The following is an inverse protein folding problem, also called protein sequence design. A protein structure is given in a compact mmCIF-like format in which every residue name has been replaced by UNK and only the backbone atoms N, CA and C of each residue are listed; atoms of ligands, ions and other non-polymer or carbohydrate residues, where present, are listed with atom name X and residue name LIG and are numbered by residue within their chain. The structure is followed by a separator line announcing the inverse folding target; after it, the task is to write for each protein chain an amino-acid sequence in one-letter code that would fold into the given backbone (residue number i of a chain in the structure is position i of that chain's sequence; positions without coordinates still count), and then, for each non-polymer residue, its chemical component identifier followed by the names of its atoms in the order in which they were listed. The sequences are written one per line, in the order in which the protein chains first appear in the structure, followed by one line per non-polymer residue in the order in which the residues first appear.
data_IF_978752401937
#
_entry.id   IF_978752401937
#
_cell.length_a   1.000
_cell.length_b   1.000
_cell.length_c   1.000
_cell.angle_alpha   90.00
_cell.angle_beta   90.00
_cell.angle_gamma   90.00
#
_symmetry.space_group_name_H-M   'P 1'
#
loop_
_entity.id
_entity.type
_entity.pdbx_description
1 polymer ?
#
# COMPACT_ATOMS: atom_id res chain seq x y z
N UNK A 1 -13.69 22.87 -14.20
CA UNK A 1 -12.71 22.41 -14.51
C UNK A 1 -12.36 21.93 -13.14
N UNK A 2 -11.92 20.13 -12.89
CA UNK A 2 -10.94 20.10 -11.96
C UNK A 2 -9.53 20.72 -12.43
N UNK A 3 -9.00 20.87 -10.96
CA UNK A 3 -7.44 21.64 -11.20
C UNK A 3 -6.94 20.35 -10.59
N UNK A 4 -5.74 19.63 -11.26
CA UNK A 4 -4.80 18.78 -10.57
C UNK A 4 -3.72 19.22 -9.11
N UNK A 5 -3.82 17.97 -8.63
CA UNK A 5 -2.70 18.73 -7.42
C UNK A 5 -1.56 18.89 -8.22
N UNK A 6 -0.93 19.86 -7.88
CA UNK A 6 0.23 20.87 -8.43
C UNK A 6 1.10 21.25 -6.84
N UNK A 7 2.51 21.62 -6.81
CA UNK A 7 3.48 22.08 -5.69
C UNK A 7 3.01 23.79 -6.08
N UNK A 8 3.25 24.47 -5.10
CA UNK A 8 3.20 25.80 -5.85
C UNK A 8 4.27 26.08 -6.48
N UNK A 9 4.08 27.36 -7.30
CA UNK A 9 5.02 28.08 -7.98
C UNK A 9 6.59 28.35 -7.48
N UNK A 10 7.97 28.16 -7.89
CA UNK A 10 8.96 28.81 -7.09
C UNK A 10 9.19 30.17 -7.89
N UNK A 11 10.17 30.80 -7.22
CA UNK A 11 11.00 31.89 -7.78
C UNK A 11 11.33 31.69 -9.42
N UNK A 12 11.60 32.65 -10.38
CA UNK A 12 12.21 32.52 -11.45
C UNK A 12 13.83 32.27 -10.79
N UNK A 13 14.17 31.25 -11.95
CA UNK A 13 15.74 30.70 -11.99
C UNK A 13 15.66 29.87 -10.52
N UNK A 14 14.63 29.17 -10.02
CA UNK A 14 14.88 28.44 -8.66
C UNK A 14 14.58 26.88 -9.68
N UNK A 15 14.62 25.73 -8.73
CA UNK A 15 14.40 24.38 -9.19
C UNK A 15 13.00 23.70 -8.30
N UNK A 16 12.24 23.95 -8.91
CA UNK A 16 10.42 23.75 -8.29
C UNK A 16 10.32 22.34 -8.83
N UNK A 17 9.31 21.70 -7.96
CA UNK A 17 9.11 20.36 -8.14
C UNK A 17 7.46 20.38 -9.30
N UNK A 18 7.62 19.50 -10.09
CA UNK A 18 6.29 19.28 -10.46
C UNK A 18 5.27 18.18 -10.51
N UNK A 19 4.26 17.62 -10.39
CA UNK A 19 3.41 16.56 -10.10
C UNK A 19 3.75 15.96 -11.11
N UNK A 20 4.41 14.61 -11.39
CA UNK A 20 4.45 13.86 -12.86
C UNK A 20 3.51 12.55 -12.74
N UNK A 21 2.87 11.98 -11.56
CA UNK A 21 1.77 11.18 -11.93
C UNK A 21 1.21 11.59 -10.53
N UNK A 22 -0.25 11.17 -10.28
CA UNK A 22 -0.96 11.43 -9.29
C UNK A 22 -1.27 9.70 -8.70
N UNK A 23 -0.87 9.09 -7.98
CA UNK A 23 -0.13 7.75 -7.51
C UNK A 23 -1.13 7.33 -6.42
N UNK A 24 -2.10 7.56 -5.50
CA UNK A 24 -2.82 7.17 -4.62
C UNK A 24 -3.86 8.67 -4.80
N UNK A 25 -4.90 7.99 -4.42
CA UNK A 25 -6.17 8.82 -3.64
C UNK A 25 -6.80 8.00 -2.67
N UNK A 26 -6.97 8.65 -1.46
CA UNK A 26 -8.27 8.04 -0.57
C UNK A 26 -8.96 9.31 -0.16
N UNK A 27 -10.22 8.91 0.31
CA UNK A 27 -10.94 9.43 1.07
C UNK A 27 -10.89 9.95 2.56
N UNK A 28 -11.25 11.23 2.74
CA UNK A 28 -10.93 11.84 3.74
C UNK A 28 -12.33 11.56 5.28
N UNK A 29 -11.40 11.33 6.34
CA UNK A 29 -12.46 11.20 7.50
C UNK A 29 -14.14 11.11 6.73
N UNK A 30 -14.77 10.17 7.77
CA UNK A 30 -16.53 10.22 7.15
C UNK A 30 -17.01 11.13 7.59
N UNK A 31 -16.87 12.15 8.73
CA UNK A 31 -17.22 13.57 9.09
C UNK A 31 -17.00 14.92 8.24
N UNK A 32 -16.09 14.79 7.12
CA UNK A 32 -15.34 15.02 6.38
C UNK A 32 -15.74 15.49 4.82
N UNK A 33 -16.98 15.13 4.81
CA UNK A 33 -17.52 15.36 3.25
C UNK A 33 -16.76 16.17 2.11
N UNK A 34 -16.78 15.27 1.22
CA UNK A 34 -15.55 16.00 0.51
C UNK A 34 -14.24 15.80 0.30
N UNK A 35 -13.80 15.78 1.19
CA UNK A 35 -11.95 16.28 1.79
C UNK A 35 -11.45 14.42 0.96
N UNK A 36 -10.86 14.58 0.20
CA UNK A 36 -9.78 14.27 0.09
C UNK A 36 -8.43 13.86 -0.36
N UNK A 37 -7.34 12.43 -0.05
CA UNK A 37 -5.98 13.30 -0.04
C UNK A 37 -5.51 12.58 -1.23
N UNK A 38 -4.30 13.13 -1.59
CA UNK A 38 -3.68 12.60 -2.89
C UNK A 38 -1.99 12.59 -2.62
N UNK A 39 -1.74 11.39 -3.06
CA UNK A 39 -0.24 11.05 -2.92
C UNK A 39 0.25 10.99 -4.15
N UNK A 40 1.33 11.59 -4.67
CA UNK A 40 2.32 11.67 -5.87
C UNK A 40 3.64 11.65 -6.23
N UNK A 41 4.29 11.26 -7.56
CA UNK A 41 5.41 11.18 -7.42
C UNK A 41 5.81 12.37 -8.49
N UNK A 42 7.12 13.23 -7.93
CA UNK A 42 8.23 13.08 -6.64
C UNK A 42 6.97 12.81 -5.73
N UNK A 43 6.96 12.41 -4.83
CA UNK A 43 6.65 12.22 -3.41
C UNK A 43 6.20 13.67 -2.76
N UNK A 44 4.37 13.64 -2.90
CA UNK A 44 3.95 15.55 -2.22
C UNK A 44 2.76 14.63 -1.92
N UNK A 45 2.29 15.33 -1.01
CA UNK A 45 0.97 15.34 -0.28
C UNK A 45 -0.18 16.25 -0.68
N UNK A 46 -1.32 15.98 -0.87
CA UNK A 46 -2.37 17.36 -1.58
C UNK A 46 -3.79 16.39 -0.63
N UNK A 47 -4.63 17.35 -0.16
CA UNK A 47 -5.72 17.68 -0.13
C UNK A 47 -6.89 18.26 -0.91
N UNK A 48 -7.93 17.86 -0.99
CA UNK A 48 -9.29 18.23 -1.36
C UNK A 48 -10.48 18.47 -0.18
N UNK A 49 -10.64 19.66 -0.52
CA UNK A 49 -12.12 19.64 0.59
C UNK A 49 -13.55 19.88 -0.41
N UNK A 50 -13.69 19.41 -1.96
CA UNK A 50 -14.27 20.10 -3.01
C UNK A 50 -14.39 18.57 -3.71
N UNK A 51 -14.54 17.54 -3.04
CA UNK A 51 -14.69 16.23 -4.07
C UNK A 51 -13.82 16.01 -5.17
N UNK A 52 -12.11 16.62 -4.65
CA UNK A 52 -11.48 16.67 -5.89
C UNK A 52 -11.47 17.71 -7.13
N UNK A 53 -12.27 18.46 -6.67
CA UNK A 53 -12.20 19.56 -7.81
C UNK A 53 -10.97 20.52 -7.98
N UNK A 54 -10.56 20.77 -5.93
CA UNK A 54 -9.18 21.19 -6.21
C UNK A 54 -8.33 21.00 -5.21
N UNK A 55 -6.94 21.15 -5.38
CA UNK A 55 -5.95 20.11 -4.34
C UNK A 55 -4.92 21.47 -3.87
N UNK A 56 -4.95 21.59 -2.49
CA UNK A 56 -4.00 22.15 -1.78
C UNK A 56 -2.94 21.35 -1.14
N UNK A 57 -1.53 21.92 -1.29
CA UNK A 57 -0.63 21.13 -0.62
C UNK A 57 -0.53 21.14 0.81
N UNK A 58 -0.64 19.70 1.83
CA UNK A 58 -0.61 20.08 2.81
C UNK A 58 1.21 20.03 3.34
N UNK A 59 1.80 21.50 3.53
CA UNK A 59 2.48 22.38 3.97
C UNK A 59 3.73 21.66 4.91
N UNK A 60 2.62 20.90 5.90
CA UNK A 60 3.77 20.18 7.16
C UNK A 60 4.21 19.11 6.56
N UNK A 61 3.69 18.42 5.36
CA UNK A 61 4.82 17.40 4.60
C UNK A 61 5.11 17.72 4.12
N UNK A 62 5.02 18.66 2.74
CA UNK A 62 5.52 19.54 1.51
C UNK A 62 6.86 19.94 1.58
N UNK A 63 6.79 20.67 3.11
CA UNK A 63 7.46 21.85 3.27
C UNK A 63 8.45 21.63 4.50
N UNK A 64 8.11 19.95 4.58
CA UNK A 64 8.90 20.17 6.22
C UNK A 64 10.32 20.00 6.19
N UNK A 65 10.68 20.32 7.05
CA UNK A 65 12.65 21.15 6.70
C UNK A 65 13.25 19.13 6.66
N UNK A 66 12.71 18.30 6.89
CA UNK A 66 13.22 16.97 6.83
C UNK A 66 13.25 16.66 5.52
N UNK A 67 11.90 17.14 4.28
CA UNK A 67 11.27 16.47 3.18
C UNK A 67 12.75 15.73 2.74
N UNK A 68 13.90 16.35 2.12
CA UNK A 68 15.19 15.93 1.19
C UNK A 68 15.36 14.84 1.82
N UNK A 69 15.63 14.54 3.35
CA UNK A 69 15.91 13.37 4.32
C UNK A 69 15.26 12.23 3.77
N UNK A 70 14.02 12.14 3.79
CA UNK A 70 13.06 11.02 3.85
C UNK A 70 12.83 11.14 2.09
N UNK A 71 12.43 12.04 1.38
CA UNK A 71 12.28 11.50 -0.33
C UNK A 71 13.98 11.72 -0.49
N UNK A 72 14.78 10.87 -0.43
CA UNK A 72 16.36 10.63 -0.55
C UNK A 72 16.74 10.57 -2.17
N UNK A 73 15.20 9.88 -2.95
CA UNK A 73 16.39 9.99 -4.01
C UNK A 73 17.04 8.95 -4.41
N UNK A 74 16.65 7.76 -4.24
CA UNK A 74 16.88 6.70 -4.75
C UNK A 74 16.65 5.99 -5.97
N UNK A 75 16.86 6.12 -6.91
CA UNK A 75 16.42 5.11 -8.13
C UNK A 75 15.90 4.22 -8.36
N UNK A 76 14.62 3.58 -7.87
CA UNK A 76 14.14 2.85 -7.95
C UNK A 76 13.48 2.86 -9.16
N UNK A 77 12.81 1.90 -9.86
CA UNK A 77 12.01 1.92 -11.07
C UNK A 77 11.04 2.40 -11.26
N UNK A 78 10.21 2.36 -10.32
CA UNK A 78 9.16 2.87 -9.78
C UNK A 78 9.50 4.46 -9.00
N UNK A 79 10.20 5.06 -9.33
CA UNK A 79 10.37 6.24 -9.13
C UNK A 79 10.02 6.39 -7.57
N UNK A 80 10.33 7.56 -6.79
CA UNK A 80 9.87 7.99 -5.47
C UNK A 80 8.72 8.08 -5.39
N UNK A 81 8.05 7.47 -4.36
CA UNK A 81 6.11 7.37 -4.33
C UNK A 81 5.92 7.86 -3.06
N UNK A 82 4.47 8.71 -2.86
CA UNK A 82 3.73 8.99 -2.08
C UNK A 82 2.65 8.07 -2.19
N UNK A 83 2.71 6.99 -1.30
CA UNK A 83 1.32 6.36 -0.80
C UNK A 83 1.15 5.58 0.34
N UNK A 84 -0.27 4.77 0.44
CA UNK A 84 -0.58 3.91 1.72
C UNK A 84 -1.37 5.38 2.70
N UNK A 85 -2.10 6.70 2.24
CA UNK A 85 -2.74 7.90 2.61
C UNK A 85 -3.38 6.88 3.86
N UNK A 86 -3.37 6.96 4.99
CA UNK A 86 -4.42 6.19 5.70
C UNK A 86 -5.21 7.46 6.56
N UNK A 87 -6.39 7.48 6.59
CA UNK A 87 -7.04 7.96 7.92
C UNK A 87 -7.41 7.38 8.81
N UNK A 88 -7.45 7.64 10.14
CA UNK A 88 -8.05 6.87 11.34
C UNK A 88 -9.24 7.39 11.08
N UNK A 89 -10.26 6.34 10.96
CA UNK A 89 -12.04 6.36 11.42
C UNK A 89 -12.61 6.45 12.55
N UNK A 90 -11.66 6.83 13.54
CA UNK A 90 -12.15 7.64 14.77
C UNK A 90 -11.84 9.48 14.99
N UNK A 91 -10.60 9.47 14.25
CA UNK A 91 -9.96 10.83 14.35
C UNK A 91 -9.46 11.43 13.03
N UNK A 92 -10.35 12.34 12.89
CA UNK A 92 -10.06 12.81 11.64
C UNK A 92 -8.63 13.48 11.19
N UNK A 93 -7.86 13.67 12.66
CA UNK A 93 -6.37 14.32 12.64
C UNK A 93 -5.69 13.39 12.49
N UNK A 94 -5.92 12.07 12.71
CA UNK A 94 -4.75 11.37 12.89
C UNK A 94 -4.95 10.44 11.76
N UNK A 95 -3.46 10.28 10.86
CA UNK A 95 -2.86 10.18 9.39
C UNK A 95 -1.71 9.74 9.53
N UNK A 96 -1.53 8.45 8.52
CA UNK A 96 -0.38 8.21 7.98
C UNK A 96 0.04 7.89 6.80
N UNK A 97 1.09 8.01 6.21
CA UNK A 97 1.14 7.71 4.81
C UNK A 97 2.69 7.42 4.92
N UNK A 98 2.66 6.59 3.72
CA UNK A 98 3.86 5.64 3.60
C UNK A 98 4.85 6.95 2.41
N UNK A 99 6.45 6.51 2.13
CA UNK A 99 6.91 6.92 1.00
C UNK A 99 7.76 5.59 0.55
N UNK A 100 7.92 4.70 -0.97
CA UNK A 100 9.05 4.39 -1.53
C UNK A 100 10.06 4.96 -0.57
N UNK A 101 11.10 4.30 -0.86
CA UNK A 101 12.62 4.00 -0.12
C UNK A 101 12.51 5.64 1.01
N UNK A 102 11.16 5.69 1.59
CA UNK A 102 11.15 6.82 2.71
C UNK A 102 11.24 6.05 3.99
N UNK A 103 10.03 5.39 4.15
CA UNK A 103 9.73 4.93 5.47
C UNK A 103 8.47 5.13 5.76
N UNK A 104 7.18 4.64 6.73
CA UNK A 104 6.14 5.16 6.94
C UNK A 104 6.60 6.65 7.80
N UNK A 105 5.58 7.33 7.76
CA UNK A 105 5.06 8.65 9.12
C UNK A 105 3.78 8.34 9.56
N UNK A 106 3.51 9.03 10.37
CA UNK A 106 2.13 9.67 11.51
C UNK A 106 2.10 10.83 11.73
N UNK A 107 1.05 11.62 11.31
CA UNK A 107 0.62 12.50 12.01
C UNK A 107 -0.97 12.69 12.58
N UNK A 108 -0.69 13.55 14.26
CA UNK A 108 -2.06 13.53 14.59
C UNK A 108 -2.47 14.74 14.74
N UNK A 109 -1.77 15.62 13.63
CA UNK A 109 -2.83 16.86 14.19
C UNK A 109 -3.21 17.40 12.32
N UNK A 110 -3.50 16.42 11.73
CA UNK A 110 -4.36 16.48 10.41
C UNK A 110 -3.36 17.03 9.46
N UNK A 111 -1.80 16.48 9.61
CA UNK A 111 -0.46 16.80 8.56
C UNK A 111 -0.18 17.96 8.78
N UNK A 112 -0.16 18.57 10.12
CA UNK A 112 0.68 19.89 10.13
C UNK A 112 2.04 19.48 10.40
N UNK A 113 2.15 18.61 11.20
CA UNK A 113 3.50 17.87 11.88
C UNK A 113 3.70 16.17 11.23
N UNK A 114 4.77 15.87 10.88
CA UNK A 114 4.79 14.28 10.85
C UNK A 114 6.19 13.81 11.23
N UNK A 115 6.14 12.55 11.99
CA UNK A 115 6.98 12.08 12.43
C UNK A 115 7.50 10.47 11.93
N UNK A 116 8.35 10.36 11.85
CA UNK A 116 8.56 8.88 11.16
C UNK A 116 8.23 7.85 11.68
N UNK A 117 7.86 6.45 11.55
CA UNK A 117 6.93 5.09 12.08
C UNK A 117 7.53 4.18 11.71
N UNK A 118 8.82 3.82 11.65
CA UNK A 118 9.66 2.77 11.60
C UNK A 118 10.69 2.27 12.22
N UNK A 119 10.43 2.53 13.85
CA UNK A 119 11.10 1.72 14.95
C UNK A 119 10.61 -0.25 14.51
N UNK A 120 11.58 -1.00 14.34
CA UNK A 120 11.73 -2.12 14.51
C UNK A 120 10.95 -2.67 13.02
N UNK A 121 11.43 -1.83 11.65
CA UNK A 121 11.77 -2.34 10.52
C UNK A 121 13.07 -2.11 10.11
N UNK A 122 13.68 -3.14 9.75
CA UNK A 122 14.92 -3.69 8.99
C UNK A 122 14.89 -3.64 7.55
N UNK A 123 16.11 -2.62 7.14
CA UNK A 123 16.39 -3.04 6.07
C UNK A 123 17.55 -3.26 5.50
N UNK A 124 18.19 -4.31 4.63
CA UNK A 124 19.25 -4.77 4.46
C UNK A 124 19.86 -3.46 3.65
N UNK A 125 19.77 -3.22 2.93
CA UNK A 125 20.30 -1.68 1.85
C UNK A 125 20.64 -0.55 2.57
N UNK A 126 20.31 -0.28 3.62
CA UNK A 126 20.26 0.75 4.59
C UNK A 126 21.85 0.42 5.23
N UNK A 127 22.95 2.01 4.95
CA UNK A 127 23.97 1.85 5.94
C UNK A 127 24.00 1.37 7.24
N UNK A 128 22.46 2.23 8.06
CA UNK A 128 22.26 1.47 9.23
C UNK A 128 20.58 0.72 8.60
N UNK A 129 20.55 -0.41 9.19
CA UNK A 129 19.32 -1.09 8.66
C UNK A 129 18.31 -0.65 9.60
N UNK A 130 18.29 -0.15 10.79
CA UNK A 130 17.49 0.39 11.97
C UNK A 130 17.16 1.83 11.95
N UNK A 131 17.48 2.72 10.70
CA UNK A 131 17.14 3.94 10.73
C UNK A 131 15.94 4.65 10.85
N UNK A 132 15.84 5.72 11.36
CA UNK A 132 14.69 6.20 11.69
C UNK A 132 13.55 6.45 9.90
N UNK A 133 14.07 6.62 8.73
CA UNK A 133 13.32 6.91 7.49
C UNK A 133 14.49 5.96 6.78
N UNK A 134 14.34 5.87 5.57
CA UNK A 134 14.56 5.39 4.46
C UNK A 134 14.31 3.53 4.32
N UNK A 135 13.39 3.23 4.83
CA UNK A 135 12.62 1.97 4.74
C UNK A 135 11.84 2.16 3.19
N UNK A 136 11.92 1.05 2.49
CA UNK A 136 10.73 0.96 1.59
C UNK A 136 9.56 0.04 2.03
N UNK A 137 8.33 1.01 2.39
CA UNK A 137 7.18 0.33 2.35
C UNK A 137 6.61 0.16 0.80
N UNK A 138 6.16 -0.59 0.63
CA UNK A 138 4.97 -1.54 -0.19
C UNK A 138 3.42 -1.10 -0.49
N UNK A 139 3.05 -1.29 0.89
CA UNK A 139 1.66 -1.07 1.06
C UNK A 139 1.59 -1.11 2.64
N UNK A 140 1.14 -0.27 3.37
CA UNK A 140 0.50 -0.07 4.53
C UNK A 140 -1.13 -0.07 4.79
N UNK A 141 -1.15 -0.79 5.38
CA UNK A 141 -2.43 -0.89 5.32
C UNK A 141 -3.19 -1.21 7.27
N UNK A 142 -4.31 0.11 7.55
CA UNK A 142 -5.03 0.37 9.18
C UNK A 142 -6.37 -1.27 8.47
N UNK A 143 -6.30 -1.92 9.97
CA UNK A 143 -7.60 -2.36 9.77
C UNK A 143 -9.34 -1.75 10.26
N UNK A 144 -9.91 -1.77 9.11
CA UNK A 144 -11.16 -1.42 9.55
C UNK A 144 -11.50 -1.19 10.27
N UNK A 145 -11.67 -2.06 11.31
CA UNK A 145 -12.66 -2.16 12.47
C UNK A 145 -11.91 -2.22 14.04
N UNK A 146 -10.66 -1.97 13.49
CA UNK A 146 -9.58 -2.32 14.86
C UNK A 146 -8.44 -1.47 14.20
N UNK A 147 -8.70 0.29 14.33
CA UNK A 147 -7.37 0.89 13.31
C UNK A 147 -6.26 1.16 14.52
N UNK A 148 -6.25 0.74 15.55
CA UNK A 148 -4.98 0.69 16.06
C UNK A 148 -3.88 -0.82 15.07
N UNK A 149 -4.31 -1.23 14.77
CA UNK A 149 -3.68 -2.70 14.60
C UNK A 149 -3.49 -2.39 12.59
N UNK A 150 -1.83 -2.21 12.28
CA UNK A 150 -1.79 -1.87 10.77
C UNK A 150 -0.52 -3.09 10.79
N UNK A 151 -1.00 -3.05 8.81
CA UNK A 151 -0.07 -3.80 8.74
C UNK A 151 0.68 -3.64 7.27
N UNK A 152 1.93 -3.87 7.54
CA UNK A 152 2.71 -3.58 6.55
C UNK A 152 3.72 -4.35 5.39
N UNK A 153 3.46 -4.63 3.81
CA UNK A 153 4.33 -5.17 3.15
C UNK A 153 5.27 -4.39 2.92
N UNK A 154 6.89 -4.79 3.15
CA UNK A 154 7.66 -3.68 2.80
C UNK A 154 8.77 -4.68 1.99
N UNK A 155 9.71 -4.15 1.55
CA UNK A 155 10.77 -4.53 0.12
C UNK A 155 11.79 -5.45 1.81
N UNK A 156 12.01 -5.68 2.67
CA UNK A 156 12.92 -6.07 3.75
C UNK A 156 11.74 -6.89 4.35
N UNK A 157 10.39 -7.43 3.54
CA UNK A 157 9.43 -8.10 4.85
C UNK A 157 7.92 -8.26 4.94
N UNK A 158 7.25 -8.68 5.50
CA UNK A 158 5.87 -8.60 5.89
C UNK A 158 6.00 -7.78 7.85
N UNK A 159 5.20 -6.72 8.17
CA UNK A 159 5.11 -5.90 9.72
C UNK A 159 3.93 -6.18 10.06
N UNK A 160 3.80 -5.97 11.53
CA UNK A 160 2.28 -6.00 11.93
C UNK A 160 2.77 -5.12 13.27
N UNK A 161 1.96 -3.57 12.98
CA UNK A 161 2.20 -2.45 14.78
C UNK A 161 0.68 -3.10 15.86
N UNK A 162 0.47 -3.13 16.43
CA UNK A 162 -0.33 -3.03 17.33
C UNK A 162 -0.34 -1.87 18.10
N UNK A 163 -1.31 -0.49 18.02
CA UNK A 163 -0.87 0.42 19.06
C UNK A 163 -1.62 0.60 19.82
N UNK A 164 -0.91 1.11 21.24
CA UNK A 164 0.10 2.67 20.53
C UNK A 164 1.21 1.70 20.93
N UNK A 165 1.80 0.86 20.47
CA UNK A 165 3.59 0.54 20.37
C UNK A 165 3.82 1.24 19.36
N UNK A 166 5.17 1.76 19.36
CA UNK A 166 5.43 2.54 18.22
C UNK A 166 6.62 1.45 17.29
N UNK A 167 7.06 0.09 17.70
CA UNK A 167 7.35 -0.97 17.24
C UNK A 167 7.04 -1.78 16.73
N UNK A 168 7.53 -1.94 14.92
CA UNK A 168 6.98 -3.00 14.08
C UNK A 168 7.28 -3.97 14.99
N UNK A 169 6.46 -5.15 14.74
CA UNK A 169 7.07 -6.71 14.83
C UNK A 169 6.80 -7.28 13.36
N UNK A 170 8.20 -8.00 13.04
CA UNK A 170 8.27 -9.01 11.84
C UNK A 170 7.66 -9.96 11.68
N UNK A 171 6.78 -10.22 11.20
CA UNK A 171 5.61 -11.55 10.78
C UNK A 171 6.13 -12.14 9.70
N UNK A 172 6.89 -11.20 8.81
CA UNK A 172 7.51 -12.56 7.67
C UNK A 172 8.27 -13.49 8.00
N UNK A 173 9.06 -13.26 8.88
CA UNK A 173 9.96 -14.60 9.27
C UNK A 173 9.06 -16.32 9.57
N UNK A 174 7.98 -16.27 9.38
CA UNK A 174 6.86 -17.09 9.77
C UNK A 174 6.65 -17.57 8.43
N UNK A 175 6.98 -16.80 7.09
CA UNK A 175 6.87 -17.59 5.81
C UNK A 175 7.93 -18.80 5.47
N UNK A 176 7.27 -19.54 4.93
CA UNK A 176 8.32 -20.61 4.23
C UNK A 176 9.39 -19.89 3.40
N UNK A 177 10.56 -20.69 4.15
CA UNK A 177 12.40 -20.21 4.00
C UNK A 177 12.48 -20.12 2.94
N UNK A 178 11.82 -20.93 1.70
CA UNK A 178 11.97 -20.74 0.11
C UNK A 178 11.35 -19.91 -0.62
N UNK A 179 9.85 -19.02 0.14
CA UNK A 179 9.19 -18.44 -0.67
C UNK A 179 9.29 -16.45 0.07
N UNK A 180 10.16 -16.72 1.37
CA UNK A 180 10.43 -15.43 1.82
C UNK A 180 9.13 -14.41 2.21
N UNK A 181 9.58 -13.13 2.33
CA UNK A 181 8.35 -12.01 2.82
C UNK A 181 8.71 -10.92 1.71
N UNK A 182 9.15 -10.89 0.85
CA UNK A 182 9.21 -9.89 -0.24
C UNK A 182 7.92 -9.94 -0.72
N UNK A 183 6.87 -8.80 -1.18
CA UNK A 183 6.14 -8.67 -2.12
C UNK A 183 5.52 -7.33 -2.24
N UNK A 184 4.42 -6.84 -2.68
CA UNK A 184 3.99 -5.78 -3.09
C UNK A 184 2.78 -5.43 -2.09
N UNK A 185 1.76 -5.98 -2.30
CA UNK A 185 0.20 -5.87 -1.85
C UNK A 185 0.32 -7.05 -0.33
N UNK A 186 -0.78 -6.57 -0.13
CA UNK A 186 -1.18 -6.61 1.30
C UNK A 186 -2.66 -6.12 1.87
N UNK A 187 -3.82 -7.36 1.81
CA UNK A 187 -4.88 -7.25 2.16
C UNK A 187 -5.57 -8.07 3.17
N UNK A 188 -6.41 -6.99 3.94
CA UNK A 188 -6.75 -7.51 5.64
C UNK A 188 -8.34 -7.38 5.17
N UNK A 189 -8.50 -8.72 6.42
CA UNK A 189 -10.21 -9.39 6.38
C UNK A 189 -11.01 -8.14 6.93
N UNK A 190 -12.25 -7.86 6.60
CA UNK A 190 -12.93 -6.70 7.34
C UNK A 190 -13.25 -6.81 8.77
N UNK A 191 -13.48 -7.67 9.15
CA UNK A 191 -13.94 -8.08 10.43
C UNK A 191 -13.16 -8.48 11.51
N UNK A 192 -12.22 -9.62 11.27
CA UNK A 192 -10.96 -10.26 11.47
C UNK A 192 -10.04 -9.19 11.45
N UNK A 193 -9.06 -8.77 12.48
CA UNK A 193 -7.58 -8.44 12.55
C UNK A 193 -6.35 -9.09 12.35
N UNK A 194 -6.87 -10.89 12.44
CA UNK A 194 -5.68 -11.32 12.79
C UNK A 194 -5.65 -12.54 10.91
N UNK A 195 -6.73 -11.68 9.87
CA UNK A 195 -6.74 -12.67 8.83
C UNK A 195 -6.65 -11.34 7.65
N UNK A 196 -5.03 -11.80 7.33
CA UNK A 196 -4.85 -11.03 6.13
C UNK A 196 -4.20 -11.96 4.57
N UNK A 197 -3.81 -11.53 3.69
CA UNK A 197 -3.47 -12.08 2.32
C UNK A 197 -2.65 -11.46 1.28
N UNK A 198 -1.10 -12.17 1.54
CA UNK A 198 0.02 -11.44 0.63
C UNK A 198 0.36 -12.44 -0.42
N UNK A 199 0.37 -11.24 -1.34
CA UNK A 199 1.56 -12.04 -2.44
C UNK A 199 3.11 -12.35 -2.47
N UNK A 200 3.35 -13.10 -2.07
CA UNK A 200 5.03 -13.10 -2.26
C UNK A 200 5.42 -13.21 -3.67
N UNK A 201 6.67 -12.52 -4.05
CA UNK A 201 7.46 -12.67 -5.18
C UNK A 201 9.22 -13.50 -4.53
N UNK A 202 9.67 -13.90 -5.76
CA UNK A 202 11.47 -13.97 -5.43
C UNK A 202 11.93 -12.75 -4.65
N UNK A 203 13.16 -13.26 -4.86
CA UNK A 203 14.10 -12.48 -3.33
C UNK A 203 14.57 -11.18 -3.98
N UNK A 204 15.03 -10.03 -2.96
CA UNK A 204 15.25 -8.58 -3.21
C UNK A 204 16.04 -8.51 -3.92
N UNK A 205 17.10 -9.37 -4.26
CA UNK A 205 17.79 -8.72 -5.33
C UNK A 205 17.80 -9.19 -6.49
N UNK A 206 16.38 -10.10 -7.05
CA UNK A 206 15.71 -10.45 -8.41
C UNK A 206 15.27 -9.22 -8.98
N UNK A 207 15.48 -9.38 -9.95
CA UNK A 207 14.18 -8.26 -11.32
C UNK A 207 14.40 -8.94 -12.49
N UNK A 208 13.06 -8.34 -12.71
CA UNK A 208 11.76 -8.30 -12.55
C UNK A 208 11.10 -9.33 -11.02
N UNK A 209 10.66 -9.00 -10.23
CA UNK A 209 10.28 -9.14 -9.17
C UNK A 209 9.35 -10.16 -9.61
N UNK A 210 8.84 -11.33 -9.64
CA UNK A 210 7.81 -12.58 -10.28
C UNK A 210 7.85 -13.68 -9.24
N UNK A 211 6.71 -14.64 -9.35
CA UNK A 211 6.35 -15.75 -8.54
C UNK A 211 7.27 -16.37 -8.43
N UNK A 212 7.58 -17.18 -7.18
CA UNK A 212 8.61 -17.79 -6.65
C UNK A 212 8.62 -19.12 -7.67
N UNK A 213 9.49 -19.29 -8.43
CA UNK A 213 9.73 -20.58 -9.43
C UNK A 213 8.64 -20.42 -10.40
N UNK A 214 8.02 -18.89 -10.99
CA UNK A 214 6.94 -19.39 -11.59
C UNK A 214 5.84 -20.08 -11.52
N UNK A 215 5.51 -20.01 -10.02
CA UNK A 215 4.63 -20.74 -9.01
C UNK A 215 3.38 -19.42 -8.68
N UNK A 216 2.78 -19.19 -8.81
CA UNK A 216 2.37 -18.05 -8.46
C UNK A 216 1.43 -18.43 -7.11
N UNK A 217 1.53 -17.73 -5.92
CA UNK A 217 0.71 -18.40 -4.69
C UNK A 217 -0.10 -16.96 -4.00
N UNK A 218 -1.24 -17.24 -3.52
CA UNK A 218 -1.52 -16.21 -2.21
C UNK A 218 -1.00 -16.53 -0.84
N UNK A 219 -0.35 -16.51 -0.09
CA UNK A 219 -0.86 -16.54 1.10
C UNK A 219 -1.41 -15.84 2.43
N UNK A 220 -2.14 -16.50 3.34
CA UNK A 220 -2.99 -16.86 4.45
C UNK A 220 -2.49 -16.41 5.74
N UNK A 221 -2.49 -15.56 6.14
CA UNK A 221 -2.37 -15.57 8.13
C UNK A 221 -3.65 -15.70 8.37
N UNK A 222 -4.53 -16.47 9.48
CA UNK A 222 -5.36 -16.45 10.72
C UNK A 222 -5.13 -15.94 11.92
N UNK A 223 -3.72 -16.10 12.18
CA UNK A 223 -3.34 -15.94 13.70
C UNK A 223 -2.41 -14.44 13.86
N UNK A 224 -2.59 -13.49 12.76
CA UNK A 224 -1.81 -12.39 12.71
C UNK A 224 -0.26 -12.55 12.29
N UNK A 225 -0.31 -13.38 11.55
CA UNK A 225 0.97 -13.69 10.91
C UNK A 225 2.31 -14.33 11.63
N UNK A 226 1.63 -15.37 12.79
CA UNK A 226 2.06 -16.44 13.37
C UNK A 226 2.34 -17.65 12.37
N UNK A 227 1.65 -18.25 11.23
CA UNK A 227 1.44 -18.87 10.58
C UNK A 227 1.01 -18.50 9.45
N UNK A 228 1.32 -18.87 7.86
CA UNK A 228 0.82 -18.76 6.43
C UNK A 228 0.27 -19.28 5.57
N UNK A 229 -0.41 -20.01 5.06
CA UNK A 229 -0.94 -20.61 4.58
C UNK A 229 -1.36 -20.50 3.07
N UNK A 230 -0.75 -21.52 2.20
CA UNK A 230 -0.42 -21.39 0.65
C UNK A 230 -1.88 -21.76 0.07
N UNK A 231 -1.82 -20.64 -0.77
CA UNK A 231 -3.52 -20.59 -1.32
C UNK A 231 -3.36 -20.63 -2.95
N UNK A 232 -3.19 -21.64 -3.60
CA UNK A 232 -2.98 -21.16 -4.68
C UNK A 232 -3.90 -22.26 -5.77
N UNK A 233 -4.65 -23.09 -5.20
CA UNK A 233 -5.79 -24.16 -5.79
C UNK A 233 -6.11 -23.28 -7.59
N UNK A 234 -6.31 -23.83 -8.14
CA UNK A 234 -6.43 -23.03 -9.63
C UNK A 234 -5.38 -22.13 -10.28
N UNK A 235 -4.92 -21.72 -9.71
CA UNK A 235 -3.21 -20.89 -10.61
C UNK A 235 -2.49 -21.67 -11.04
N UNK A 236 -2.34 -21.45 -12.55
CA UNK A 236 -0.91 -22.49 -13.12
C UNK A 236 0.03 -23.13 -11.65
N UNK A 237 0.79 -24.49 -12.45
CA UNK A 237 1.33 -24.75 -11.66
C UNK A 237 2.59 -24.49 -12.18
N UNK A 238 2.86 -23.87 -13.03
CA UNK A 238 4.59 -23.38 -13.50
C UNK A 238 4.32 -22.77 -14.95
N UNK A 239 5.34 -21.98 -14.97
CA UNK A 239 5.43 -20.77 -16.60
C UNK A 239 4.78 -20.12 -15.99
N UNK A 240 4.61 -19.39 -14.87
CA UNK A 240 3.99 -18.24 -14.38
C UNK A 240 4.63 -17.00 -13.79
N UNK A 241 4.77 -16.37 -14.60
CA UNK A 241 6.00 -15.38 -13.98
C UNK A 241 5.64 -14.26 -13.99
N UNK A 242 4.15 -13.90 -12.55
CA UNK A 242 3.38 -12.90 -12.53
C UNK A 242 4.40 -11.70 -11.32
N UNK A 243 3.66 -10.61 -11.72
CA UNK A 243 4.25 -9.72 -10.51
C UNK A 243 2.82 -9.54 -10.42
N UNK A 244 2.20 -8.91 -9.04
CA UNK A 244 1.31 -8.18 -8.49
C UNK A 244 1.39 -7.35 -7.92
N UNK A 245 1.01 -6.39 -8.61
CA UNK A 245 1.59 -4.71 -7.67
C UNK A 245 0.51 -4.20 -6.34
N UNK A 246 1.18 -3.09 -5.54
CA UNK A 246 0.70 -2.81 -4.54
C UNK A 246 -0.69 -2.64 -4.70
N UNK A 247 -1.62 -2.06 -5.31
CA UNK A 247 -3.03 -1.72 -5.48
C UNK A 247 -3.74 -2.89 -6.79
N UNK A 248 -2.86 -3.78 -6.85
CA UNK A 248 -3.20 -4.62 -8.04
C UNK A 248 -3.91 -6.00 -7.40
N UNK A 249 -3.65 -6.25 -5.50
CA UNK A 249 -5.04 -7.07 -5.25
C UNK A 249 -5.66 -6.31 -4.07
N UNK A 250 -7.35 -7.37 -3.94
CA UNK A 250 -8.26 -6.07 -3.46
C UNK A 250 -9.37 -7.26 -2.87
N UNK A 251 -10.15 -7.11 -1.67
CA UNK A 251 -11.23 -7.78 -1.42
C UNK A 251 -12.51 -6.97 -2.00
N UNK A 252 -14.12 -7.78 -2.00
CA UNK A 252 -15.34 -7.51 -1.73
C UNK A 252 -15.94 -7.06 -0.11
N UNK A 253 -16.73 -7.06 -0.49
CA UNK A 253 -17.52 -6.18 1.06
C UNK A 253 -17.95 -7.94 1.94
N UNK A 254 -18.21 -8.66 1.14
CA UNK A 254 -18.97 -10.04 1.67
C UNK A 254 -18.19 -10.51 2.83
N UNK A 255 -18.99 -10.97 4.06
CA UNK A 255 -18.86 -11.54 5.19
C UNK A 255 -17.26 -12.61 4.54
N UNK A 256 -17.94 -13.37 3.65
CA UNK A 256 -16.63 -14.50 3.42
C UNK A 256 -16.58 -13.52 1.82
N UNK A 257 -15.32 -13.41 2.45
CA UNK A 257 -14.74 -12.13 0.75
C UNK A 257 -14.16 -12.49 0.24
N UNK A 258 -14.90 -12.51 -1.07
CA UNK A 258 -14.02 -12.87 -2.51
C UNK A 258 -12.91 -12.07 -2.25
N UNK A 259 -11.96 -12.52 -2.89
CA UNK A 259 -10.40 -11.72 -3.68
C UNK A 259 -10.13 -12.00 -5.02
N UNK A 260 -9.64 -10.71 -5.31
CA UNK A 260 -9.24 -10.49 -6.47
C UNK A 260 -7.96 -9.90 -6.82
N UNK A 261 -6.98 -10.64 -7.56
CA UNK A 261 -5.69 -9.74 -8.13
C UNK A 261 -5.71 -9.57 -9.61
N UNK A 262 -4.79 -8.68 -10.07
CA UNK A 262 -4.33 -8.53 -11.46
C UNK A 262 -2.73 -8.48 -11.26
N UNK A 263 -2.66 -9.22 -12.16
CA UNK A 263 -0.73 -9.30 -12.71
C UNK A 263 -0.76 -8.27 -13.84
N UNK A 264 0.77 -8.08 -13.85
CA UNK A 264 1.53 -7.46 -14.94
C UNK A 264 1.33 -8.04 -16.19
N UNK A 265 1.47 -9.25 -16.70
CA UNK A 265 0.93 -10.22 -17.76
C UNK A 265 -0.52 -10.05 -18.41
N UNK A 266 -1.37 -9.12 -17.61
CA UNK A 266 -2.46 -9.06 -18.24
C UNK A 266 -4.12 -9.61 -17.96
N UNK A 267 -3.70 -10.62 -16.45
CA UNK A 267 -4.95 -11.27 -16.00
C UNK A 267 -5.23 -10.64 -14.99
N UNK A 268 -6.41 -10.97 -14.86
CA UNK A 268 -7.56 -10.60 -13.63
C UNK A 268 -7.57 -12.48 -13.12
N UNK A 269 -7.71 -12.39 -11.89
CA UNK A 269 -8.39 -13.54 -11.39
C UNK A 269 -8.98 -13.27 -9.85
N UNK A 270 -9.66 -14.39 -10.03
CA UNK A 270 -10.66 -13.57 -8.33
C UNK A 270 -11.36 -15.23 -7.94
N UNK A 271 -10.89 -15.16 -6.71
CA UNK A 271 -11.39 -15.93 -5.64
C UNK A 271 -12.94 -15.52 -5.04
N UNK A 272 -14.01 -16.47 -4.74
CA UNK A 272 -15.09 -16.19 -3.59
C UNK A 272 -15.18 -16.96 -2.25
N UNK A 273 -14.16 -17.34 -2.17
CA UNK A 273 -13.82 -18.09 -0.87
C UNK A 273 -12.39 -17.51 0.14
N UNK A 274 -12.43 -16.63 0.11
CA UNK A 274 -10.92 -15.98 0.63
C UNK A 274 -10.45 -16.64 0.26
N UNK A 275 -9.18 -16.69 -1.18
CA UNK A 275 -8.50 -17.21 -1.85
C UNK A 275 -8.29 -19.10 -1.58
N UNK A 276 -9.33 -19.39 -1.09
CA UNK A 276 -9.43 -20.92 -1.28
C UNK A 276 -9.33 -21.60 -2.51
N UNK A 277 -10.08 -21.39 -3.38
CA UNK A 277 -9.81 -21.55 -4.92
C UNK A 277 -9.80 -20.12 -6.12
N UNK A 278 -9.13 -20.19 -6.78
CA UNK A 278 -9.31 -19.21 -8.04
C UNK A 278 -9.46 -19.45 -8.81
N UNK A 279 -10.01 -18.66 -10.12
CA UNK A 279 -10.36 -18.66 -11.30
C UNK A 279 -10.39 -17.65 -12.18
N UNK A 280 -9.47 -17.76 -13.34
CA UNK A 280 -9.33 -16.84 -14.12
C UNK A 280 -10.41 -16.12 -14.49
N UNK A 281 -10.92 -14.40 -14.77
CA UNK A 281 -11.74 -14.03 -14.87
C UNK A 281 -11.43 -13.16 -16.17
N UNK A 282 -10.29 -12.82 -16.28
CA UNK A 282 -10.04 -11.84 -17.89
C UNK A 282 -8.34 -12.05 -17.95
N UNK A 283 -8.12 -12.13 -19.18
CA UNK A 283 -6.87 -12.09 -19.82
C UNK A 283 -6.60 -11.15 -21.36
N UNK A 284 -5.10 -11.38 -21.33
CA UNK A 284 -4.74 -10.54 -22.77
C UNK A 284 -5.47 -8.73 -22.17
N UNK A 285 -5.74 -8.57 -21.10
CA UNK A 285 -5.56 -7.12 -20.83
C UNK A 285 -4.15 -6.50 -20.65
N UNK A 286 -4.34 -5.06 -21.21
CA UNK A 286 -2.71 -4.09 -20.43
C UNK A 286 -2.53 -5.03 -18.88
N UNK A 287 -1.12 -4.19 -18.85
CA UNK A 287 -0.79 -4.57 -17.70
C UNK A 287 -1.84 -3.70 -16.39
N UNK A 288 -2.11 -4.68 -15.33
CA UNK A 288 -2.42 -3.96 -14.18
C UNK A 288 -2.00 -3.63 -13.44
N UNK A 289 -2.44 -2.27 -13.12
CA UNK A 289 -1.85 -1.60 -11.98
C UNK A 289 -2.44 -1.55 -10.84
N UNK A 290 -3.72 -1.84 -10.65
CA UNK A 290 -4.79 -1.75 -9.68
C UNK A 290 -6.22 -2.36 -9.49
N UNK A 291 -6.52 -2.38 -8.85
CA UNK A 291 -7.72 -3.59 -8.70
C UNK A 291 -8.44 -2.50 -7.56
N UNK A 292 -10.20 -2.39 -7.86
CA UNK A 292 -10.70 -2.21 -6.48
C UNK A 292 -12.18 -2.69 -6.77
N UNK A 293 -12.86 -2.65 -5.75
CA UNK A 293 -14.34 -3.81 -5.84
C UNK A 293 -14.80 -2.63 -5.70
N UNK A 294 -15.90 -2.15 -6.36
CA UNK A 294 -16.94 -1.53 -6.02
C UNK A 294 -18.49 -2.59 -6.17
N UNK A 295 -18.77 -2.00 -4.76
CA UNK A 295 -20.23 -2.12 -4.55
C UNK A 295 -20.88 -2.00 -5.60
N UNK A 296 -22.24 -2.45 -6.70
CA UNK A 296 -23.00 -1.88 -7.20
C UNK A 296 -24.05 -1.61 -6.27
N UNK A 297 -24.38 -0.29 -6.37
CA UNK A 297 -25.82 0.18 -5.58
C UNK A 297 -26.76 -0.83 -6.43
N UNK A 298 -27.34 -1.48 -5.75
CA UNK A 298 -28.58 -2.10 -5.94
C UNK A 298 -29.29 -0.95 -6.72
N UNK A 299 -29.90 -1.73 -8.18
CA UNK A 299 -31.01 -0.44 -9.00
C UNK A 299 -32.01 -0.81 -7.84
N UNK A 300 -32.33 0.18 -7.11
CA UNK A 300 -33.90 0.32 -6.26
C UNK A 300 -34.86 0.45 -7.26
N UNK A 301 -35.36 -1.29 -7.80
CA UNK A 301 -36.64 -1.18 -8.36
C UNK A 301 -37.51 0.25 -8.00
N UNK A 302 -37.41 1.21 -8.79
CA UNK A 302 -38.93 2.14 -8.77
C UNK A 302 -40.46 1.45 -9.75
#
# INVERSE_FOLDING_TARGET
SAQPPAFPKVAEGEKGRAVQTTFWLTAGHASQSGTWYCGTAPPGLFRSGDHGATWTAVTGFNDNPMYSKWAAGFATPGGELLHSVLVDPRDPQHLYLSLSVGGTFESTDGGANWSPLNQGVHADFLPDPEAPWGHDPHLVAMHPQQPDRLYQQNHCGIYRLDRPASRWQRIGDNMPRKIRDIGFPIVLHAENPDIAWVFPMDGTTVWPRTSVDGKPAVYMTRDGGRKWQRQDAGFPRSQAWWTVLRQAMCRDDRKGPGLYLGNTNGEVWGSAEGGARWRNLARHLPQIYSLTFAASRGRGHA
#
